data_IF_325059652227
#
_entry.id   IF_325059652227
#
_cell.length_a   1.000
_cell.length_b   1.000
_cell.length_c   1.000
_cell.angle_alpha   90.00
_cell.angle_beta   90.00
_cell.angle_gamma   90.00
#
_symmetry.space_group_name_H-M   'P 1'
#
loop_
_entity.id
_entity.type
_entity.pdbx_description
1 polymer ?
#
# COMPACT_ATOMS: atom_id res chain seq x y z
N UNK A 1 -15.55 19.85 9.04
CA UNK A 1 -14.49 18.69 8.95
C UNK A 1 -15.30 17.79 8.09
N UNK A 2 -14.53 17.15 6.86
CA UNK A 2 -15.23 16.09 5.86
C UNK A 2 -14.54 15.08 6.55
N UNK A 3 -15.62 13.94 6.45
CA UNK A 3 -15.03 12.49 7.53
C UNK A 3 -14.96 11.55 5.80
N UNK A 4 -14.88 12.24 4.63
CA UNK A 4 -14.90 11.65 3.34
C UNK A 4 -14.09 10.07 3.20
N UNK A 5 -14.89 9.06 3.11
CA UNK A 5 -13.86 8.00 2.72
C UNK A 5 -14.31 7.22 1.47
N UNK A 6 -12.95 6.34 0.98
CA UNK A 6 -12.82 5.97 -0.24
C UNK A 6 -13.11 4.39 -0.04
N UNK A 7 -14.02 3.79 -1.02
CA UNK A 7 -13.71 2.00 -0.92
C UNK A 7 -13.33 1.75 -1.80
N UNK A 8 -12.09 0.65 -1.51
CA UNK A 8 -11.16 0.08 -2.01
C UNK A 8 -11.82 -0.88 -2.98
N UNK A 9 -12.54 -1.58 -2.11
CA UNK A 9 -12.63 -3.37 -2.49
C UNK A 9 -13.47 -4.00 -1.47
N UNK A 10 -14.23 -4.74 -1.97
CA UNK A 10 -15.00 -5.36 -0.71
C UNK A 10 -14.05 -6.32 -0.06
N UNK A 11 -14.22 -6.31 1.21
CA UNK A 11 -13.03 -7.25 1.81
C UNK A 11 -12.78 -8.90 1.33
N UNK A 12 -14.36 -8.76 1.33
CA UNK A 12 -13.82 -10.73 0.64
C UNK A 12 -13.54 -11.31 -0.78
N UNK A 13 -12.79 -9.79 -0.91
CA UNK A 13 -12.40 -9.82 -2.54
C UNK A 13 -11.02 -9.88 -2.47
N UNK A 14 -10.07 -10.09 -1.18
CA UNK A 14 -8.80 -9.33 -1.16
C UNK A 14 -8.91 -11.08 -0.52
N UNK A 15 -7.71 -12.03 -1.14
CA UNK A 15 -8.15 -13.54 -0.47
C UNK A 15 -6.85 -13.25 -0.08
N UNK A 16 -6.42 -14.36 1.24
CA UNK A 16 -5.23 -14.96 2.19
C UNK A 16 -4.22 -14.72 0.75
N UNK A 17 -2.89 -13.66 1.31
CA UNK A 17 -1.83 -14.80 0.46
C UNK A 17 -1.92 -13.14 -0.74
N UNK A 18 -2.57 -12.51 -1.18
CA UNK A 18 -2.77 -11.50 -2.09
C UNK A 18 -2.74 -10.06 -1.88
N UNK A 19 -2.41 -9.17 -2.76
CA UNK A 19 -2.34 -7.86 -3.00
C UNK A 19 -2.73 -7.45 -4.14
N UNK A 20 -3.17 -6.29 -4.11
CA UNK A 20 -4.18 -5.54 -4.87
C UNK A 20 -3.81 -4.08 -4.77
N UNK A 21 -3.69 -3.34 -5.94
CA UNK A 21 -3.29 -2.04 -6.15
C UNK A 21 -4.84 -1.25 -6.35
N UNK A 22 -4.58 -0.04 -6.10
CA UNK A 22 -5.75 0.84 -6.17
C UNK A 22 -5.46 2.27 -6.36
N UNK A 23 -6.50 2.70 -7.14
CA UNK A 23 -5.83 4.27 -7.92
C UNK A 23 -7.28 5.18 -7.53
N UNK A 24 -7.30 5.62 -6.23
CA UNK A 24 -8.54 6.07 -5.86
C UNK A 24 -8.76 7.51 -6.10
N UNK A 25 -7.17 8.21 -6.58
CA UNK A 25 -7.71 9.72 -6.51
C UNK A 25 -7.50 10.14 -8.00
N UNK A 26 -7.73 8.88 -8.85
CA UNK A 26 -7.82 8.92 -10.46
C UNK A 26 -6.31 9.26 -10.85
N UNK A 27 -5.52 9.08 -10.69
CA UNK A 27 -4.04 9.62 -11.16
C UNK A 27 -3.86 8.75 -12.34
N UNK A 28 -3.78 7.60 -12.62
CA UNK A 28 -3.89 6.66 -13.51
C UNK A 28 -2.95 5.75 -13.28
N UNK A 29 -2.29 6.21 -11.80
CA UNK A 29 -1.53 4.75 -10.95
C UNK A 29 -1.74 4.69 -9.61
N UNK A 30 -1.58 2.67 -9.86
CA UNK A 30 -2.01 2.65 -8.15
C UNK A 30 -0.82 3.06 -7.24
N UNK A 31 -1.58 4.29 -6.79
CA UNK A 31 -1.14 5.29 -5.48
C UNK A 31 -1.39 3.86 -4.21
N UNK A 32 -2.12 3.20 -3.69
CA UNK A 32 -1.98 2.51 -2.71
C UNK A 32 -2.31 0.56 -2.93
N UNK A 33 -2.22 0.37 -2.32
CA UNK A 33 -1.92 -1.44 -2.15
C UNK A 33 -2.59 -1.83 -0.98
N UNK A 34 -3.41 -2.71 -1.06
CA UNK A 34 -4.20 -3.69 0.13
C UNK A 34 -3.55 -5.29 -0.32
N UNK A 35 -3.34 -5.78 0.78
CA UNK A 35 -2.94 -7.51 0.98
C UNK A 35 -4.07 -7.72 2.13
N UNK A 36 -3.89 -8.85 2.36
CA UNK A 36 -4.35 -10.43 3.04
C UNK A 36 -3.30 -11.07 4.10
N UNK A 37 -2.59 -10.76 4.89
CA UNK A 37 -1.79 -12.04 5.15
C UNK A 37 -1.71 -12.59 6.67
N UNK A 38 -2.02 -13.64 7.03
CA UNK A 38 -2.16 -14.08 8.78
C UNK A 38 -3.42 -13.77 8.67
N UNK A 39 -4.57 -13.72 7.43
CA UNK A 39 -5.84 -13.08 8.15
C UNK A 39 -5.83 -12.16 8.12
N UNK A 40 -4.93 -10.82 8.07
CA UNK A 40 -5.03 -9.81 8.39
C UNK A 40 -5.29 -8.87 7.24
N UNK A 41 -5.64 -8.17 7.18
CA UNK A 41 -5.68 -6.74 5.87
C UNK A 41 -4.87 -5.69 6.58
N UNK A 42 -3.85 -5.20 5.39
CA UNK A 42 -3.52 -4.39 5.61
C UNK A 42 -2.91 -3.50 4.40
N UNK A 43 -2.74 -2.01 4.74
CA UNK A 43 -2.92 -0.79 3.06
C UNK A 43 -1.80 -0.17 3.70
N UNK A 44 -1.00 -0.12 2.22
CA UNK A 44 0.01 1.00 2.63
C UNK A 44 0.25 1.74 1.13
N UNK A 45 0.88 2.41 1.33
CA UNK A 45 1.03 3.43 0.00
C UNK A 45 1.76 2.96 -0.86
N UNK A 46 1.90 2.72 -1.91
CA UNK A 46 2.60 2.21 -3.72
C UNK A 46 3.73 2.66 -3.53
N UNK A 47 4.58 2.95 -3.18
CA UNK A 47 5.71 4.09 -3.12
C UNK A 47 6.66 3.26 -2.01
N UNK A 48 8.13 3.23 -2.36
CA UNK A 48 9.25 2.44 -1.99
C UNK A 48 9.98 3.67 -1.41
N UNK A 49 9.98 3.51 -0.05
CA UNK A 49 11.17 4.36 0.66
C UNK A 49 12.33 4.65 0.38
N UNK A 50 13.36 4.44 -0.18
CA UNK A 50 14.22 3.97 -1.04
C UNK A 50 14.18 5.17 -1.84
N UNK A 51 13.28 5.39 -3.06
CA UNK A 51 13.30 6.22 -3.84
C UNK A 51 12.21 6.81 -4.68
N UNK A 52 10.88 6.81 -4.04
CA UNK A 52 9.76 6.66 -4.27
C UNK A 52 9.15 6.52 -5.24
N UNK A 53 9.53 5.07 -5.64
CA UNK A 53 8.99 4.32 -6.68
C UNK A 53 7.87 3.46 -6.61
N UNK A 54 6.99 3.29 -7.28
CA UNK A 54 6.01 2.01 -7.33
C UNK A 54 6.78 0.74 -6.90
N UNK A 55 5.85 0.08 -6.32
CA UNK A 55 6.16 -1.06 -5.61
C UNK A 55 6.46 -2.33 -6.79
N UNK A 56 5.12 -2.62 -7.57
CA UNK A 56 5.01 -3.65 -8.28
C UNK A 56 5.67 -3.27 -9.32
N UNK A 57 5.87 -4.46 -10.56
CA UNK A 57 6.35 -4.72 -11.83
C UNK A 57 5.36 -4.75 -12.77
N UNK A 58 4.30 -5.04 -12.23
CA UNK A 58 3.04 -4.87 -12.81
C UNK A 58 2.01 -4.97 -12.46
N UNK A 59 0.54 -4.88 -12.98
CA UNK A 59 -0.56 -4.75 -12.07
C UNK A 59 -0.61 -5.96 -10.90
N UNK A 60 -1.11 -5.27 -9.90
CA UNK A 60 -0.66 -5.68 -8.36
C UNK A 60 -0.02 -7.26 -8.03
N UNK A 61 1.02 -6.97 -8.36
CA UNK A 61 2.19 -7.60 -8.16
C UNK A 61 3.30 -7.29 -7.49
N UNK A 62 2.64 -6.91 -6.32
CA UNK A 62 3.54 -6.69 -5.09
C UNK A 62 4.21 -7.82 -4.07
N UNK A 63 4.14 -8.98 -4.16
CA UNK A 63 4.46 -9.88 -3.08
C UNK A 63 5.69 -10.71 -3.92
N UNK A 64 5.93 -11.27 -3.25
CA UNK A 64 7.29 -12.34 -3.42
C UNK A 64 6.03 -13.76 -4.07
N UNK A 65 7.24 -14.70 -5.01
CA UNK A 65 6.32 -15.69 -5.47
C UNK A 65 6.00 -16.32 -4.14
N UNK A 66 6.22 -16.90 -3.39
CA UNK A 66 5.69 -17.45 -2.32
C UNK A 66 4.77 -16.53 -1.44
N UNK A 67 4.50 -15.13 -1.99
CA UNK A 67 3.37 -14.26 -1.13
C UNK A 67 4.14 -13.96 0.44
N UNK A 68 5.54 -14.35 1.01
CA UNK A 68 5.56 -14.12 2.03
C UNK A 68 6.29 -12.39 2.76
N UNK A 69 6.38 -11.89 1.73
CA UNK A 69 7.18 -10.76 1.56
C UNK A 69 6.53 -9.61 0.71
N UNK A 70 6.84 -8.28 0.84
CA UNK A 70 6.66 -7.12 0.00
C UNK A 70 7.63 -7.05 -0.71
N UNK A 71 7.72 -6.61 -2.18
CA UNK A 71 8.86 -6.83 -3.05
C UNK A 71 9.04 -5.54 -3.59
N UNK A 72 9.71 -4.58 -3.31
CA UNK A 72 9.80 -3.32 -4.62
C UNK A 72 10.95 -4.25 -5.76
N UNK A 73 10.34 -3.97 -6.69
CA UNK A 73 10.90 -4.77 -7.78
C UNK A 73 11.71 -3.76 -9.04
N UNK A 74 12.23 -2.76 -8.40
CA UNK A 74 12.82 -1.64 -9.24
C UNK A 74 13.89 -2.11 -8.72
N UNK A 75 14.28 -1.84 -6.91
CA UNK A 75 15.56 -2.17 -6.20
C UNK A 75 15.48 -3.71 -5.55
N UNK A 76 14.36 -4.37 -5.67
CA UNK A 76 14.73 -5.54 -4.85
C UNK A 76 14.97 -5.51 -3.02
N UNK A 77 13.98 -4.32 -2.76
CA UNK A 77 13.83 -4.14 -1.28
C UNK A 77 12.85 -5.26 -0.97
N UNK A 78 13.09 -5.72 0.51
CA UNK A 78 11.90 -6.34 1.04
C UNK A 78 11.79 -6.29 2.44
N UNK A 79 9.70 -6.32 2.20
CA UNK A 79 9.08 -5.93 3.77
C UNK A 79 8.07 -6.74 4.07
N UNK A 80 8.73 -6.64 5.55
CA UNK A 80 7.72 -7.70 6.10
C UNK A 80 5.92 -7.26 5.66
N UNK A 81 4.77 -8.34 5.38
CA UNK A 81 3.30 -7.71 5.15
C UNK A 81 2.66 -7.07 6.59
N UNK A 82 2.78 -7.67 7.57
CA UNK A 82 2.60 -7.40 8.97
C UNK A 82 2.82 -5.72 8.71
N UNK A 83 3.94 -5.30 9.35
CA UNK A 83 4.54 -4.24 9.52
C UNK A 83 4.80 -3.07 8.28
N UNK A 84 5.38 -3.80 7.35
CA UNK A 84 6.13 -2.52 6.13
C UNK A 84 7.15 -2.55 6.75
N UNK A 85 7.82 -3.35 7.45
CA UNK A 85 9.41 -3.17 7.79
C UNK A 85 10.50 -3.83 6.81
N UNK A 86 11.27 -2.72 6.40
CA UNK A 86 11.98 -3.08 5.00
C UNK A 86 13.01 -4.15 6.34
N UNK A 87 13.23 -5.30 5.44
CA UNK A 87 14.50 -6.62 6.02
C UNK A 87 15.44 -6.46 5.25
N UNK A 88 15.55 -6.01 3.99
CA UNK A 88 16.09 -6.46 2.50
C UNK A 88 16.39 -5.46 1.90
N UNK A 89 17.41 -4.95 1.37
CA UNK A 89 17.18 -3.92 -0.12
C UNK A 89 18.24 -2.45 0.87
N UNK A 90 18.51 -1.57 0.03
CA UNK A 90 18.69 -0.57 0.22
C UNK A 90 18.10 0.32 1.17
N UNK A 91 16.48 -0.11 1.93
CA UNK A 91 16.06 1.08 2.57
C UNK A 91 15.82 0.13 3.77
N UNK A 92 16.61 -0.57 3.47
CA UNK A 92 17.09 -1.51 5.50
C UNK A 92 16.65 -0.94 6.31
N UNK A 93 15.68 -1.33 7.13
CA UNK A 93 15.24 -0.38 8.71
C UNK A 93 13.82 0.84 8.31
N UNK A 94 13.91 0.56 7.05
CA UNK A 94 13.21 2.21 6.86
C UNK A 94 11.42 1.21 6.82
N UNK A 95 9.87 1.89 6.92
CA UNK A 95 8.84 1.25 6.46
C UNK A 95 7.98 2.04 5.80
N UNK A 96 7.28 1.07 4.74
CA UNK A 96 6.48 1.97 3.81
C UNK A 96 5.68 2.20 4.69
N UNK A 97 4.76 3.26 4.16
CA UNK A 97 3.59 4.04 4.71
C UNK A 97 2.68 3.26 4.96
N UNK A 98 1.77 3.12 5.84
CA UNK A 98 0.68 2.34 6.43
C UNK A 98 -0.33 3.68 6.38
N UNK A 99 -1.49 2.96 5.92
CA UNK A 99 -2.60 3.61 5.32
C UNK A 99 -3.71 3.21 6.92
N UNK A 100 -4.49 3.99 7.66
CA UNK A 100 -5.46 3.25 8.07
C UNK A 100 -6.75 3.27 7.59
N UNK A 101 -7.31 2.27 7.89
CA UNK A 101 -8.56 1.92 7.15
C UNK A 101 -9.37 1.42 8.32
N UNK A 102 -11.08 1.05 7.52
CA UNK A 102 -11.61 0.49 8.36
C UNK A 102 -13.06 -0.71 7.83
N UNK A 103 -13.38 -1.48 8.42
CA UNK A 103 -14.78 -1.74 7.33
C UNK A 103 -16.18 -1.16 7.29
N UNK A 104 -16.48 -1.07 6.13
CA UNK A 104 -17.95 -0.76 6.61
C UNK A 104 -18.88 -1.10 5.67
N UNK A 105 -20.03 -2.14 6.21
CA UNK A 105 -20.64 -2.84 5.12
C UNK A 105 -19.84 -3.80 4.28
N UNK A 106 -18.98 -4.57 5.33
CA UNK A 106 -17.86 -5.13 4.44
C UNK A 106 -16.93 -4.60 3.29
N UNK A 107 -16.98 -3.74 3.40
CA UNK A 107 -15.90 -2.99 2.13
C UNK A 107 -14.94 -2.14 2.70
N UNK A 108 -13.76 -2.12 1.99
CA UNK A 108 -12.77 -1.76 2.71
C UNK A 108 -12.43 -0.49 2.35
N UNK A 109 -12.43 0.35 3.17
CA UNK A 109 -12.70 1.90 3.39
C UNK A 109 -11.54 2.64 4.08
N UNK A 110 -11.09 3.26 3.35
CA UNK A 110 -9.81 4.63 3.96
C UNK A 110 -10.05 6.25 3.68
N UNK A 111 -9.93 6.68 4.49
CA UNK A 111 -10.14 8.58 4.85
C UNK A 111 -9.34 9.05 3.82
N UNK A 112 -9.95 9.76 2.80
CA UNK A 112 -9.65 10.51 1.78
C UNK A 112 -8.22 11.32 2.39
N UNK A 113 -8.27 11.73 3.47
CA UNK A 113 -7.54 12.67 4.01
C UNK A 113 -5.92 12.07 3.85
N UNK A 114 -5.82 11.15 4.43
CA UNK A 114 -4.64 10.74 4.20
C UNK A 114 -3.49 10.72 3.18
N UNK A 115 -4.78 10.35 2.25
CA UNK A 115 -3.98 10.56 0.64
C UNK A 115 -3.78 11.80 0.02
N UNK A 116 -4.53 12.54 0.38
CA UNK A 116 -4.73 14.22 0.71
C UNK A 116 -3.36 14.95 0.95
N UNK A 117 -2.83 14.22 2.05
CA UNK A 117 -2.04 14.76 2.74
C UNK A 117 -0.80 14.52 1.90
N UNK A 118 -0.63 13.96 1.20
CA UNK A 118 0.92 13.50 0.44
C UNK A 118 0.62 14.37 -1.66
N UNK A 119 -0.41 15.28 -1.57
CA UNK A 119 -0.80 15.57 -2.51
C UNK A 119 0.46 15.80 -4.05
N UNK A 120 0.61 16.06 -4.81
CA UNK A 120 1.71 16.62 -5.86
C UNK A 120 2.21 17.75 -5.55
N UNK A 121 1.44 18.50 -5.23
CA UNK A 121 2.24 20.38 -4.92
C UNK A 121 2.93 20.35 -3.73
N UNK A 122 2.88 19.21 -2.96
CA UNK A 122 3.75 19.43 -1.75
C UNK A 122 5.05 18.85 -2.02
N UNK A 123 6.05 19.95 -2.02
CA UNK A 123 7.27 20.02 -2.35
C UNK A 123 8.59 18.98 -1.32
N UNK A 124 7.77 18.95 -0.07
CA UNK A 124 8.66 18.17 1.24
C UNK A 124 8.55 17.03 0.96
N UNK A 125 9.49 16.62 1.40
CA UNK A 125 9.28 14.56 1.69
C UNK A 125 8.68 13.82 2.61
N UNK A 126 7.93 14.41 3.53
CA UNK A 126 7.07 14.24 4.59
C UNK A 126 6.05 13.54 3.99
N UNK A 127 6.02 12.79 3.11
CA UNK A 127 4.74 12.04 2.73
C UNK A 127 5.45 11.04 2.79
#
# INVERSE_FOLDING_TARGET
MSHDVIALCRLDELLEGQARGFDPLGSGKDSVFALRHGGEVRVYRNRCPHLEVRLEYRKDRFLSVDGSQIVCYAHGARFLPDSGLCVYGPCLGEHLTALKWQAQADWLVLEAGQLEACAPESTYRGC
#
